data_IF_852241281955
#
_entry.id   IF_852241281955
#
_cell.length_a   1.000
_cell.length_b   1.000
_cell.length_c   1.000
_cell.angle_alpha   90.00
_cell.angle_beta   90.00
_cell.angle_gamma   90.00
#
_symmetry.space_group_name_H-M   'P 1'
#
loop_
_entity.id
_entity.type
_entity.pdbx_description
1 polymer ?
#
# COMPACT_ATOMS: atom_id res chain seq x y z
N UNK A 1 11.25 15.00 -26.68
CA UNK A 1 11.59 15.47 -27.98
C UNK A 1 10.55 15.26 -28.96
N UNK A 2 10.45 15.99 -30.02
CA UNK A 2 9.18 16.18 -31.23
C UNK A 2 9.80 16.12 -32.34
N UNK A 3 8.97 15.97 -33.44
CA UNK A 3 7.91 16.35 -33.88
C UNK A 3 7.23 14.90 -34.20
N UNK A 4 6.25 14.50 -35.21
CA UNK A 4 5.00 15.64 -34.82
C UNK A 4 3.71 14.97 -36.09
N UNK A 5 3.26 16.00 -36.56
CA UNK A 5 2.18 15.38 -38.36
C UNK A 5 1.27 14.98 -37.77
N UNK A 6 -0.38 15.81 -38.25
CA UNK A 6 -1.99 15.30 -38.23
C UNK A 6 -2.40 14.78 -39.24
N UNK A 7 -3.88 14.50 -39.31
CA UNK A 7 -4.45 14.16 -40.16
C UNK A 7 -5.94 13.91 -38.81
N UNK A 8 -6.98 14.64 -39.84
CA UNK A 8 -8.49 15.03 -39.01
C UNK A 8 -9.31 14.08 -38.95
N UNK A 9 -10.93 14.61 -38.77
CA UNK A 9 -11.92 13.43 -38.41
C UNK A 9 -12.89 14.13 -37.09
N UNK A 10 -13.65 14.84 -38.12
CA UNK A 10 -14.90 15.16 -37.20
C UNK A 10 -16.00 14.70 -37.47
N UNK A 11 -16.78 14.45 -35.99
CA UNK A 11 -17.78 13.88 -35.40
C UNK A 11 -18.43 13.89 -34.45
N UNK A 12 -19.08 14.72 -34.19
CA UNK A 12 -20.32 15.36 -32.83
C UNK A 12 -21.33 14.26 -32.63
N UNK A 13 -21.13 13.48 -31.34
CA UNK A 13 -22.90 13.25 -30.54
C UNK A 13 -22.37 12.94 -29.67
N UNK A 14 -22.93 13.84 -28.71
CA UNK A 14 -22.71 14.18 -26.99
C UNK A 14 -23.60 12.63 -26.90
N UNK A 15 -23.18 12.82 -25.19
CA UNK A 15 -23.70 11.98 -24.05
C UNK A 15 -22.55 12.39 -22.81
N UNK A 16 -23.45 13.76 -22.51
CA UNK A 16 -23.13 14.34 -21.33
C UNK A 16 -23.20 13.58 -19.78
N UNK A 17 -22.55 13.14 -18.74
CA UNK A 17 -22.32 12.30 -17.57
C UNK A 17 -20.69 12.85 -16.92
N UNK A 18 -20.15 14.15 -16.86
CA UNK A 18 -19.41 14.67 -16.22
C UNK A 18 -19.72 15.89 -15.56
N UNK A 19 -20.46 15.87 -14.78
CA UNK A 19 -20.53 17.28 -13.43
C UNK A 19 -19.32 17.57 -12.57
N UNK A 20 -18.13 17.93 -13.18
CA UNK A 20 -17.13 18.51 -12.93
C UNK A 20 -17.50 19.27 -11.93
N UNK A 21 -16.75 19.32 -10.78
CA UNK A 21 -17.67 20.52 -9.82
C UNK A 21 -16.61 21.42 -9.92
N UNK A 22 -16.97 22.62 -10.33
CA UNK A 22 -16.22 24.09 -10.72
C UNK A 22 -15.72 24.80 -9.74
N UNK A 23 -15.23 24.91 -9.38
CA UNK A 23 -14.50 25.35 -8.38
C UNK A 23 -13.05 25.29 -8.36
N UNK A 24 -12.21 26.53 -8.10
CA UNK A 24 -10.69 26.09 -7.87
C UNK A 24 -10.46 24.90 -6.79
N UNK A 25 -9.77 23.62 -6.92
CA UNK A 25 -9.58 22.34 -6.08
C UNK A 25 -8.29 22.94 -5.65
N UNK A 26 -8.45 23.62 -4.39
CA UNK A 26 -6.51 23.35 -3.77
C UNK A 26 -5.68 22.28 -4.07
N UNK A 27 -4.85 22.15 -4.76
CA UNK A 27 -4.28 21.03 -4.75
C UNK A 27 -4.03 19.85 -3.66
N UNK A 28 -4.67 18.71 -3.22
CA UNK A 28 -4.45 17.62 -1.96
C UNK A 28 -3.16 17.11 -2.36
N UNK A 29 -2.05 17.30 -1.75
CA UNK A 29 -0.48 16.71 -2.05
C UNK A 29 -0.89 15.74 -1.12
N UNK A 30 -2.07 14.92 -0.98
CA UNK A 30 -2.12 14.11 0.21
C UNK A 30 -1.62 12.96 -0.03
N UNK A 31 -0.84 11.61 0.73
CA UNK A 31 -0.69 10.41 0.46
C UNK A 31 -2.09 9.65 -0.65
N UNK A 32 -1.95 9.21 -1.49
CA UNK A 32 -3.24 8.62 -2.10
C UNK A 32 -3.62 7.05 -1.05
N UNK A 33 -3.85 7.18 -0.70
CA UNK A 33 -4.46 5.92 0.54
C UNK A 33 -6.48 6.20 0.24
N UNK A 34 -6.54 4.38 0.04
CA UNK A 34 -7.31 4.02 -0.19
C UNK A 34 -8.32 2.64 0.93
N UNK A 35 -9.59 2.31 1.24
CA UNK A 35 -9.82 1.61 1.65
C UNK A 35 -10.09 0.07 0.38
N UNK A 36 -10.43 -0.87 1.08
CA UNK A 36 -10.18 -2.04 0.01
C UNK A 36 -10.71 -3.42 0.95
N UNK A 37 -10.77 -4.67 0.12
CA UNK A 37 -11.30 -5.81 0.45
C UNK A 37 -10.21 -6.47 0.44
N UNK A 38 -9.61 -7.20 1.29
CA UNK A 38 -8.23 -8.10 1.21
C UNK A 38 -8.67 -9.78 1.99
N UNK A 39 -8.93 -10.66 0.99
CA UNK A 39 -9.64 -12.05 1.61
C UNK A 39 -10.86 -12.17 2.37
N UNK A 40 -11.55 -10.63 2.08
CA UNK A 40 -13.18 -10.39 2.39
C UNK A 40 -13.01 -9.74 3.70
N UNK A 41 -11.67 -9.48 4.27
CA UNK A 41 -11.43 -8.36 5.33
C UNK A 41 -11.23 -6.74 4.51
N UNK A 42 -12.29 -5.58 5.29
CA UNK A 42 -12.42 -4.50 4.73
C UNK A 42 -10.86 -3.58 5.81
N UNK A 43 -9.88 -3.79 5.11
CA UNK A 43 -8.69 -3.31 5.17
C UNK A 43 -8.23 -1.46 5.34
N UNK A 44 -8.73 -0.60 5.99
CA UNK A 44 -8.24 0.83 5.94
C UNK A 44 -6.70 1.20 5.61
N UNK A 45 -6.54 2.76 5.29
CA UNK A 45 -5.30 2.86 5.17
C UNK A 45 -4.12 2.31 4.41
N UNK A 46 -4.60 1.87 3.04
CA UNK A 46 -3.49 0.84 2.20
C UNK A 46 -3.12 2.22 1.50
N UNK A 47 -1.86 2.32 1.16
CA UNK A 47 -1.10 2.80 0.76
C UNK A 47 -0.81 2.70 -0.44
N UNK A 48 -0.84 3.66 -1.91
CA UNK A 48 -0.38 3.17 -2.91
C UNK A 48 0.49 3.93 -3.70
N UNK A 49 1.26 2.86 -3.79
CA UNK A 49 2.86 3.25 -4.03
C UNK A 49 3.62 2.80 -5.48
N UNK A 50 3.72 4.06 -6.41
CA UNK A 50 3.96 3.17 -7.68
C UNK A 50 5.92 3.16 -7.54
N UNK A 51 6.27 3.29 -7.32
CA UNK A 51 7.67 3.11 -6.67
C UNK A 51 7.95 1.42 -6.07
N UNK A 52 7.44 1.25 -5.34
CA UNK A 52 7.01 -0.43 -4.59
C UNK A 52 7.34 -1.81 -5.50
N UNK A 53 7.93 -2.07 -5.51
CA UNK A 53 8.61 -3.37 -5.93
C UNK A 53 7.49 -4.56 -5.74
N UNK A 54 6.93 -4.60 -4.68
CA UNK A 54 6.29 -5.44 -3.69
C UNK A 54 4.94 -5.05 -3.23
N UNK A 55 3.82 -5.82 -3.04
CA UNK A 55 2.92 -5.49 -1.79
C UNK A 55 2.74 -5.92 -0.40
N UNK A 56 2.88 -5.12 0.13
CA UNK A 56 3.28 -5.01 1.84
C UNK A 56 2.25 -5.30 2.64
N UNK A 57 1.86 -6.46 3.70
CA UNK A 57 0.91 -6.24 4.51
C UNK A 57 1.48 -6.36 5.81
N UNK A 58 0.85 -5.08 6.82
CA UNK A 58 1.99 -5.02 7.89
C UNK A 58 1.52 -6.05 9.22
N UNK A 59 2.29 -6.51 9.72
CA UNK A 59 2.24 -7.60 10.88
C UNK A 59 0.67 -7.26 11.69
N UNK A 60 1.03 -6.20 12.34
CA UNK A 60 -0.38 -5.60 13.02
C UNK A 60 -1.64 -6.16 12.14
N UNK A 61 -2.05 -5.68 10.91
CA UNK A 61 -2.92 -5.97 9.93
C UNK A 61 -3.20 -7.11 9.83
N UNK A 62 -2.42 -7.31 9.02
CA UNK A 62 -2.44 -9.46 9.50
C UNK A 62 -2.73 -10.27 10.30
N UNK A 63 -2.30 -10.27 11.56
CA UNK A 63 -2.72 -10.36 13.24
C UNK A 63 -4.10 -10.20 13.44
N UNK A 64 -4.62 -8.93 12.95
CA UNK A 64 -6.18 -8.41 12.87
C UNK A 64 -6.66 -8.81 11.83
N UNK A 65 -6.30 -9.35 11.16
CA UNK A 65 -7.28 -10.19 9.73
C UNK A 65 -8.16 -11.35 10.12
N UNK A 66 -7.20 -12.16 10.81
CA UNK A 66 -7.58 -13.43 11.62
C UNK A 66 -7.74 -14.40 10.46
N UNK A 67 -6.94 -14.42 9.83
CA UNK A 67 -6.96 -15.32 8.44
C UNK A 67 -7.33 -16.95 9.09
N UNK A 68 -7.09 -17.36 10.33
CA UNK A 68 -6.80 -18.53 10.76
C UNK A 68 -5.21 -19.45 10.60
N UNK A 69 -5.32 -20.73 10.49
CA UNK A 69 -4.12 -21.53 10.55
C UNK A 69 -3.59 -21.57 9.26
N UNK A 70 -3.85 -20.29 8.47
CA UNK A 70 -2.80 -20.30 7.35
C UNK A 70 -1.17 -20.24 7.33
N UNK A 71 -0.31 -21.10 7.12
CA UNK A 71 0.40 -20.83 7.40
C UNK A 71 1.34 -19.53 6.23
N UNK A 72 2.14 -19.17 6.71
CA UNK A 72 3.32 -17.91 5.73
C UNK A 72 4.71 -18.69 5.29
N UNK A 73 4.12 -18.90 3.76
CA UNK A 73 5.46 -19.47 3.21
C UNK A 73 7.05 -18.62 3.36
N UNK A 74 7.84 -19.64 3.42
CA UNK A 74 9.36 -19.04 4.31
C UNK A 74 9.71 -17.94 2.86
N UNK A 75 10.28 -17.03 2.92
CA UNK A 75 10.90 -16.11 2.18
C UNK A 75 12.39 -15.56 2.51
N UNK A 76 13.54 -16.30 1.79
CA UNK A 76 14.79 -15.63 1.75
C UNK A 76 15.04 -14.30 1.11
N UNK A 77 14.32 -13.32 0.90
CA UNK A 77 14.26 -12.28 -0.16
C UNK A 77 13.97 -11.13 0.67
N UNK A 78 15.30 -10.38 1.04
CA UNK A 78 15.10 -8.98 1.87
C UNK A 78 14.05 -7.96 0.99
N UNK A 79 13.93 -6.92 2.03
CA UNK A 79 13.39 -5.54 1.21
C UNK A 79 14.29 -4.51 1.37
N UNK A 80 14.28 -3.82 0.57
CA UNK A 80 15.29 -2.61 0.84
C UNK A 80 14.48 -1.32 0.73
N UNK A 81 14.19 -0.62 1.74
CA UNK A 81 14.01 0.71 1.68
C UNK A 81 14.96 1.98 0.69
N UNK A 82 14.62 3.14 0.71
CA UNK A 82 14.71 4.20 -0.18
C UNK A 82 15.86 4.76 0.54
N UNK A 83 15.58 4.89 1.66
CA UNK A 83 17.44 5.57 2.57
C UNK A 83 18.03 4.06 3.31
N UNK A 84 18.25 2.67 2.47
CA UNK A 84 18.76 1.44 2.59
C UNK A 84 18.50 1.19 3.88
N UNK A 85 17.02 1.24 4.43
CA UNK A 85 16.77 0.55 5.13
C UNK A 85 16.65 -1.49 5.02
N UNK A 86 16.86 -1.83 5.70
CA UNK A 86 16.95 -3.66 5.44
C UNK A 86 15.75 -4.20 6.28
N UNK A 87 14.59 -4.67 5.54
CA UNK A 87 13.26 -5.37 6.04
C UNK A 87 13.82 -6.62 5.59
N UNK A 88 13.47 -7.71 6.73
CA UNK A 88 13.29 -9.26 7.03
C UNK A 88 11.78 -9.45 6.86
N UNK A 89 11.38 -9.43 5.72
CA UNK A 89 9.65 -10.77 5.91
C UNK A 89 9.12 -11.32 7.60
N UNK A 90 8.37 -11.43 7.79
CA UNK A 90 8.00 -12.65 8.59
C UNK A 90 7.57 -13.94 8.19
N UNK A 91 6.95 -13.53 6.47
CA UNK A 91 6.81 -14.79 5.79
C UNK A 91 5.85 -13.81 4.06
N UNK A 92 5.67 -14.72 3.12
CA UNK A 92 4.60 -14.69 2.18
C UNK A 92 3.68 -15.31 2.58
N UNK A 93 2.22 -14.42 1.54
CA UNK A 93 1.20 -15.08 1.86
C UNK A 93 0.46 -14.54 0.02
N UNK A 94 -0.64 -15.36 -0.14
CA UNK A 94 -1.60 -15.04 -1.39
C UNK A 94 -2.79 -14.62 -0.68
N UNK A 95 -3.43 -13.90 -1.47
CA UNK A 95 -4.81 -13.38 -0.64
C UNK A 95 -5.32 -12.64 -1.75
N UNK A 96 -6.77 -12.67 -2.11
CA UNK A 96 -7.89 -12.03 -2.84
C UNK A 96 -7.90 -10.88 -2.68
N UNK A 97 -7.79 -9.87 -3.16
CA UNK A 97 -7.52 -8.32 -3.32
C UNK A 97 -8.76 -8.07 -4.35
N UNK A 98 -9.98 -7.29 -3.18
CA UNK A 98 -10.78 -6.70 -4.54
C UNK A 98 -10.61 -5.02 -4.32
N UNK A 99 -11.19 -4.44 -5.62
CA UNK A 99 -10.85 -3.42 -5.51
C UNK A 99 -12.08 -2.65 -6.27
N UNK A 100 -12.93 -1.23 -5.96
CA UNK A 100 -14.14 -1.01 -6.64
C UNK A 100 -15.36 -1.95 -5.84
N UNK A 101 -16.36 -0.86 -6.05
CA UNK A 101 -17.86 -1.49 -5.83
C UNK A 101 -18.71 -1.99 -6.97
N UNK A 102 -19.97 -2.65 -6.55
CA UNK A 102 -20.66 -2.77 -7.65
C UNK A 102 -20.78 -2.32 -8.41
N UNK A 103 -20.95 -2.14 -9.84
CA UNK A 103 -20.50 -3.35 -10.43
C UNK A 103 -19.44 -3.26 -11.17
N UNK A 104 -18.83 -2.43 -10.86
CA UNK A 104 -17.37 -1.93 -11.13
C UNK A 104 -16.12 -2.32 -10.42
N UNK A 105 -16.28 -3.83 -9.63
CA UNK A 105 -15.30 -4.31 -8.61
C UNK A 105 -14.06 -5.20 -9.35
N UNK A 106 -13.04 -5.33 -8.96
CA UNK A 106 -12.65 -6.36 -9.70
C UNK A 106 -11.52 -7.38 -8.50
N UNK A 107 -11.27 -8.55 -8.54
CA UNK A 107 -10.79 -9.02 -7.48
C UNK A 107 -9.74 -9.65 -8.24
N UNK A 108 -8.42 -9.69 -7.70
CA UNK A 108 -7.11 -10.73 -7.87
C UNK A 108 -6.59 -11.45 -7.05
N UNK A 109 -5.98 -12.76 -7.32
CA UNK A 109 -5.08 -13.19 -6.04
C UNK A 109 -3.99 -12.71 -6.18
N UNK A 110 -3.14 -12.58 -5.27
CA UNK A 110 -1.91 -11.67 -5.23
C UNK A 110 -0.84 -12.00 -4.20
N UNK A 111 0.26 -12.03 -4.44
CA UNK A 111 1.30 -12.00 -3.40
C UNK A 111 1.43 -11.08 -2.72
N UNK A 112 1.45 -11.21 -1.50
CA UNK A 112 2.24 -9.77 -0.22
C UNK A 112 3.03 -10.65 0.72
N UNK A 113 4.18 -9.59 0.81
CA UNK A 113 4.92 -10.04 1.99
C UNK A 113 4.58 -9.32 2.97
N UNK A 114 4.36 -10.21 3.92
CA UNK A 114 4.34 -9.77 5.63
C UNK A 114 5.50 -9.49 6.49
N UNK A 115 5.34 -8.00 7.04
CA UNK A 115 6.61 -7.40 7.12
C UNK A 115 6.00 -6.97 8.76
N UNK A 116 6.75 -7.14 9.92
CA UNK A 116 6.40 -6.99 11.42
C UNK A 116 7.37 -5.25 12.01
N UNK A 117 7.16 -4.28 11.04
CA UNK A 117 7.63 -3.29 11.29
C UNK A 117 6.52 -2.49 11.43
N UNK A 118 6.29 -1.19 12.79
CA UNK A 118 5.60 -0.73 13.21
C UNK A 118 4.97 0.50 11.83
N UNK A 119 4.18 0.50 11.53
CA UNK A 119 3.19 1.36 10.57
C UNK A 119 1.91 2.19 11.17
N UNK A 120 1.71 3.13 10.24
CA UNK A 120 0.33 3.85 10.57
C UNK A 120 -0.81 3.08 9.00
N UNK A 121 -0.22 2.94 7.77
CA UNK A 121 -0.92 2.10 7.13
C UNK A 121 -0.70 0.44 7.22
N UNK A 122 -2.01 -0.22 6.67
CA UNK A 122 -2.45 -1.51 6.75
C UNK A 122 -1.29 -2.31 5.92
N UNK A 123 -1.82 -1.67 4.09
CA UNK A 123 -1.28 -2.80 3.12
C UNK A 123 -0.51 -1.44 2.56
N UNK A 124 0.74 -1.74 1.64
CA UNK A 124 0.78 -1.29 0.83
C UNK A 124 0.60 -2.18 -0.76
N UNK A 125 -0.20 -1.18 -1.65
CA UNK A 125 -0.46 -1.61 -3.40
C UNK A 125 0.98 -1.34 -3.99
N UNK A 126 1.87 -2.06 -4.46
CA UNK A 126 3.17 -1.51 -5.23
C UNK A 126 2.64 -2.34 -6.41
N UNK A 127 3.70 -1.51 -7.49
CA UNK A 127 3.21 -2.40 -8.86
C UNK A 127 2.99 -3.54 -8.70
N UNK A 128 3.10 -4.69 -8.36
CA UNK A 128 2.66 -5.86 -8.99
C UNK A 128 0.75 -5.58 -8.59
N UNK A 129 0.60 -4.96 -7.80
CA UNK A 129 -1.24 -5.00 -7.68
C UNK A 129 -1.24 -4.15 -8.93
N UNK A 130 -0.62 -2.62 -9.26
CA UNK A 130 -0.64 -2.13 -9.99
C UNK A 130 -0.98 -2.83 -11.69
N UNK A 131 -0.30 -3.34 -11.95
CA UNK A 131 -0.13 -4.24 -13.27
C UNK A 131 -1.33 -4.97 -13.46
N UNK A 132 -1.92 -5.41 -12.10
CA UNK A 132 -2.64 -7.40 -12.23
C UNK A 132 -3.84 -6.47 -12.05
N UNK A 133 -4.12 -5.71 -11.91
CA UNK A 133 -5.37 -4.02 -12.06
C UNK A 133 -5.19 -3.53 -13.36
N UNK A 134 -4.66 -3.66 -13.88
CA UNK A 134 -4.03 -2.00 -15.46
C UNK A 134 -4.38 -1.51 -14.59
N UNK A 135 -3.96 -1.36 -13.50
CA UNK A 135 -3.88 0.75 -13.09
C UNK A 135 -3.59 1.31 -13.46
N UNK A 136 -4.12 2.84 -13.55
CA UNK A 136 -3.51 4.48 -13.60
C UNK A 136 -3.65 4.71 -12.41
N UNK A 137 -2.66 5.65 -11.74
CA UNK A 137 -2.72 6.66 -10.76
C UNK A 137 -3.10 7.74 -11.19
N UNK A 138 -4.06 8.56 -10.71
CA UNK A 138 -4.57 9.96 -10.49
C UNK A 138 -4.17 10.93 -9.35
N UNK A 139 -2.72 11.38 -9.00
CA UNK A 139 -2.54 12.25 -7.95
C UNK A 139 -3.41 13.58 -8.25
N UNK A 140 -3.66 14.16 -9.48
CA UNK A 140 -4.25 15.42 -9.42
C UNK A 140 -5.94 15.03 -8.94
N UNK A 141 -6.82 13.87 -9.49
CA UNK A 141 -7.53 13.70 -9.35
C UNK A 141 -7.74 12.62 -7.65
N UNK A 142 -6.67 12.71 -6.84
CA UNK A 142 -6.69 11.66 -5.69
C UNK A 142 -7.24 10.90 -5.93
N UNK A 143 -7.25 9.74 -7.22
CA UNK A 143 -7.50 8.12 -7.01
C UNK A 143 -6.90 7.41 -8.30
N UNK A 144 -7.11 6.21 -7.72
CA UNK A 144 -6.75 5.15 -9.11
C UNK A 144 -8.01 4.84 -9.95
N UNK A 145 -6.94 4.46 -11.39
CA UNK A 145 -8.55 3.87 -11.98
C UNK A 145 -8.09 2.39 -12.40
N UNK A 146 -8.64 1.26 -12.79
CA UNK A 146 -8.11 0.00 -12.83
C UNK A 146 -9.19 -0.75 -13.87
N UNK A 147 -8.52 -1.70 -14.85
CA UNK A 147 -9.61 -1.74 -15.68
C UNK A 147 -10.40 -3.17 -14.93
N UNK A 148 -11.49 -3.49 -16.00
CA UNK A 148 -12.96 -4.26 -15.41
C UNK A 148 -13.07 -4.60 -16.35
N UNK A 149 -14.16 -6.00 -16.47
CA UNK A 149 -15.04 -6.43 -17.52
C UNK A 149 -16.07 -5.65 -17.77
N UNK A 150 -16.44 -5.27 -18.48
CA UNK A 150 -17.25 -3.85 -19.61
C UNK A 150 -17.22 -2.99 -18.76
N UNK A 151 -15.87 -2.39 -18.29
CA UNK A 151 -15.89 -0.62 -18.41
C UNK A 151 -14.28 -0.23 -17.13
N UNK A 152 -14.38 0.54 -16.72
CA UNK A 152 -13.14 0.98 -15.26
C UNK A 152 -13.93 1.42 -14.04
N UNK A 153 -13.25 0.97 -13.40
CA UNK A 153 -13.44 0.71 -11.85
C UNK A 153 -12.56 2.08 -10.90
N UNK A 154 -12.91 2.66 -10.53
CA UNK A 154 -12.38 3.82 -9.39
C UNK A 154 -12.59 3.51 -8.10
N UNK A 155 -10.94 4.35 -7.71
CA UNK A 155 -11.05 3.74 -6.04
C UNK A 155 -10.25 5.49 -5.62
N UNK A 156 -10.67 6.05 -5.31
CA UNK A 156 -10.85 7.20 -4.13
C UNK A 156 -10.46 7.17 -3.43
N UNK A 157 -9.16 8.41 -3.33
CA UNK A 157 -8.53 8.66 -1.84
C UNK A 157 -9.48 9.15 -0.86
N UNK A 158 -9.57 8.28 -0.01
CA UNK A 158 -9.59 9.16 1.69
C UNK A 158 -8.79 9.81 2.16
N UNK A 159 -9.01 11.00 1.82
CA UNK A 159 -8.43 12.17 2.39
C UNK A 159 -8.24 12.22 3.70
N UNK A 160 -9.33 12.10 4.65
CA UNK A 160 -9.48 12.05 6.04
C UNK A 160 -8.39 10.71 6.66
N UNK A 161 -8.69 9.83 6.34
CA UNK A 161 -7.64 8.35 6.79
C UNK A 161 -6.32 8.79 5.98
N UNK A 162 -6.18 9.05 4.79
CA UNK A 162 -4.59 9.56 4.63
C UNK A 162 -4.16 10.38 5.64
N UNK A 163 -4.57 11.88 5.54
CA UNK A 163 -4.21 12.42 6.91
C UNK A 163 -3.82 12.10 8.29
N UNK A 164 -4.93 11.26 8.89
CA UNK A 164 -4.74 10.93 9.98
C UNK A 164 -3.30 9.88 9.79
N UNK A 165 -3.54 8.83 9.07
CA UNK A 165 -2.20 7.61 9.12
C UNK A 165 -0.82 9.02 8.90
N UNK A 166 -1.08 9.59 8.06
CA UNK A 166 0.36 10.71 7.98
C UNK A 166 0.67 11.26 8.96
N UNK A 167 -0.06 11.75 9.96
CA UNK A 167 -0.14 13.03 11.40
C UNK A 167 0.83 11.70 12.54
N UNK A 168 -0.10 10.42 12.69
CA UNK A 168 0.57 9.63 13.27
C UNK A 168 1.52 8.85 13.00
N UNK A 169 2.40 9.25 11.36
CA UNK A 169 3.48 8.56 11.35
C UNK A 169 4.45 9.47 11.84
N UNK A 170 3.97 10.88 11.52
CA UNK A 170 4.90 11.94 12.05
C UNK A 170 5.37 11.71 13.47
N UNK A 171 3.84 11.31 14.69
CA UNK A 171 4.11 11.37 16.16
C UNK A 171 4.91 9.90 16.10
N UNK A 172 5.09 8.95 15.66
CA UNK A 172 5.30 7.26 15.98
C UNK A 172 6.95 7.73 15.60
N UNK A 173 7.39 8.34 14.34
CA UNK A 173 8.84 9.17 13.84
C UNK A 173 9.59 10.08 15.19
N UNK A 174 8.51 10.60 15.64
CA UNK A 174 9.33 11.91 16.80
C UNK A 174 9.26 10.73 17.51
N UNK A 175 8.42 9.79 18.19
CA UNK A 175 8.83 9.32 19.52
C UNK A 175 9.78 8.60 19.26
N UNK A 176 10.44 7.67 18.43
CA UNK A 176 11.24 6.76 17.78
C UNK A 176 12.89 7.59 17.83
N UNK A 177 12.39 8.71 17.49
CA UNK A 177 13.92 9.69 17.55
C UNK A 177 14.54 9.64 19.29
N UNK A 178 12.95 10.08 19.75
CA UNK A 178 13.59 10.56 21.05
C UNK A 178 13.52 9.39 22.10
N UNK A 179 13.22 8.28 22.06
CA UNK A 179 13.76 7.33 22.34
C UNK A 179 15.24 6.59 22.14
N UNK A 180 15.62 6.47 21.02
CA UNK A 180 16.67 6.55 20.03
C UNK A 180 17.73 7.35 20.90
N UNK A 181 17.24 8.50 21.24
CA UNK A 181 18.15 9.26 22.32
C UNK A 181 18.28 9.32 23.57
N UNK A 182 17.18 8.81 24.23
CA UNK A 182 17.54 8.64 25.08
C UNK A 182 17.75 7.28 25.94
N UNK A 183 18.70 6.36 25.38
CA UNK A 183 19.24 5.20 25.75
C UNK A 183 18.71 4.21 26.80
N UNK A 184 17.86 3.60 27.20
CA UNK A 184 17.13 2.53 27.44
C UNK A 184 17.92 1.46 26.79
N UNK A 185 19.13 0.76 27.51
CA UNK A 185 19.71 -0.54 26.96
C UNK A 185 18.56 -1.80 28.00
N UNK A 186 18.29 -2.53 26.41
CA UNK A 186 17.21 -3.21 26.74
C UNK A 186 18.04 -4.67 27.67
N UNK A 187 17.62 -4.65 28.88
CA UNK A 187 18.70 -5.74 29.71
C UNK A 187 18.70 -7.36 29.04
N UNK A 188 18.10 -7.92 28.31
CA UNK A 188 17.47 -9.19 27.67
C UNK A 188 18.73 -9.49 26.80
N UNK A 189 19.97 -9.48 27.24
CA UNK A 189 21.07 -9.61 26.45
C UNK A 189 22.10 -10.99 27.56
N UNK A 190 22.11 -10.40 28.86
CA UNK A 190 22.97 -11.44 29.47
C UNK A 190 22.61 -12.69 29.88
N UNK A 191 22.53 -13.97 29.02
CA UNK A 191 21.61 -15.15 28.69
C UNK A 191 22.40 -16.38 28.39
N UNK A 192 23.99 -16.47 27.76
CA UNK A 192 24.31 -17.84 27.78
C UNK A 192 25.45 -17.57 26.75
N UNK A 193 27.11 -17.74 28.12
CA UNK A 193 28.47 -17.96 27.75
C UNK A 193 28.70 -18.82 28.52
N UNK A 194 28.54 -20.13 28.13
CA UNK A 194 29.49 -21.61 28.66
C UNK A 194 29.15 -22.93 27.81
N UNK A 195 30.08 -23.46 27.95
CA UNK A 195 30.10 -24.89 27.08
C UNK A 195 30.88 -25.13 25.66
N UNK A 196 31.98 -25.38 25.63
CA UNK A 196 32.87 -25.84 25.84
C UNK A 196 34.00 -26.12 25.26
N UNK A 197 35.41 -26.72 25.96
CA UNK A 197 36.67 -26.36 26.04
C UNK A 197 37.45 -26.20 26.57
N UNK A 198 37.65 -27.74 27.25
CA UNK A 198 38.56 -28.35 28.05
C UNK A 198 39.31 -29.09 27.80
N UNK A 199 40.94 -29.58 27.70
CA UNK A 199 41.36 -30.51 27.39
C UNK A 199 41.19 -31.66 27.35
#
# INVERSE_FOLDING_TARGET
MITGGPAGGDSKRARKAQEEHSGPRIPVNDALVITALLANYEIECVFIDSGSSANILFGEAYDQMQLGDVPLEAVDTLLYGFAGEVVHPRGMIWLPLTLGTSPLRKTCLLKFLVVDIPSTYNLILGRPTLNAFRAIISTYHMKIKFLVVGGVGEAPTDILQARKCYIEAIKRGKKRILEEASGEENPASEGRTRCLGQN
#
